data_IF_131316796548
#
_entry.id   IF_131316796548
#
_cell.length_a   1.000
_cell.length_b   1.000
_cell.length_c   1.000
_cell.angle_alpha   90.00
_cell.angle_beta   90.00
_cell.angle_gamma   90.00
#
_symmetry.space_group_name_H-M   'P 1'
#
loop_
_entity.id
_entity.type
_entity.pdbx_description
1 polymer ?
#
# COMPACT_ATOMS: atom_id res chain seq x y z
N UNK A 1 -0.25 15.74 -0.36
CA UNK A 1 0.86 14.52 0.22
C UNK A 1 -0.16 14.76 0.98
N UNK A 2 -0.02 13.41 1.46
CA UNK A 2 -0.36 12.72 2.79
C UNK A 2 0.70 12.53 4.17
N UNK A 3 0.25 11.96 5.48
CA UNK A 3 1.34 12.53 6.69
C UNK A 3 0.63 11.32 7.33
N UNK A 4 2.05 10.40 7.48
CA UNK A 4 1.43 9.00 8.45
C UNK A 4 1.84 9.52 10.04
N UNK A 5 0.62 10.28 10.35
CA UNK A 5 0.53 10.72 11.58
C UNK A 5 -1.00 10.70 12.00
N UNK A 6 -1.25 9.96 12.73
CA UNK A 6 -2.76 9.80 12.86
C UNK A 6 -2.92 10.83 14.12
N UNK A 7 -2.76 11.62 14.72
CA UNK A 7 -3.00 13.06 15.25
C UNK A 7 -3.37 13.78 14.78
N UNK A 8 -4.99 14.31 14.28
CA UNK A 8 -5.86 14.91 13.90
C UNK A 8 -6.22 16.06 14.35
N UNK A 9 -5.17 17.52 14.35
CA UNK A 9 -5.85 18.54 14.64
C UNK A 9 -6.31 19.49 14.03
N UNK A 10 -6.97 20.33 14.17
CA UNK A 10 -7.76 21.70 13.10
C UNK A 10 -6.66 21.90 12.39
N UNK A 11 -5.60 22.68 13.21
CA UNK A 11 -4.41 23.63 11.98
C UNK A 11 -3.50 22.78 11.52
N UNK A 12 -3.83 20.90 11.07
CA UNK A 12 -2.91 20.14 10.72
C UNK A 12 -3.31 20.16 9.00
N UNK A 13 -2.17 21.11 8.22
CA UNK A 13 -2.70 21.04 7.02
C UNK A 13 -2.33 19.78 6.15
N UNK A 14 -1.54 18.70 6.67
CA UNK A 14 -1.71 17.55 5.78
C UNK A 14 -2.58 16.16 6.56
N UNK A 15 -3.34 15.43 6.06
CA UNK A 15 -4.16 14.41 6.54
C UNK A 15 -3.22 13.25 6.28
N UNK A 16 -3.72 12.19 6.79
CA UNK A 16 -3.24 10.59 6.83
C UNK A 16 -3.49 10.14 5.23
N UNK A 17 -4.70 10.38 4.67
CA UNK A 17 -5.02 9.89 3.18
C UNK A 17 -5.64 11.00 2.89
N UNK A 18 -5.45 11.57 1.13
CA UNK A 18 -6.10 12.40 0.49
C UNK A 18 -5.96 11.88 -1.04
N UNK A 19 -7.51 12.35 -1.28
CA UNK A 19 -7.99 12.24 -3.18
C UNK A 19 -7.85 14.05 -3.44
N UNK A 20 -7.69 13.72 -4.50
CA UNK A 20 -7.96 15.10 -5.47
C UNK A 20 -9.38 15.14 -5.85
N UNK A 21 -10.10 14.73 -5.11
CA UNK A 21 -11.39 14.90 -5.47
C UNK A 21 -12.40 15.67 -3.80
N UNK A 22 -13.10 17.01 -4.65
CA UNK A 22 -13.82 17.49 -3.49
C UNK A 22 -15.47 17.09 -4.23
N UNK A 23 -15.86 17.15 -3.34
CA UNK A 23 -17.60 16.98 -3.43
C UNK A 23 -18.55 17.90 -2.75
N UNK A 24 -19.65 18.69 -3.11
CA UNK A 24 -20.21 19.46 -2.67
C UNK A 24 -21.55 19.24 -2.83
N UNK A 25 -22.40 19.59 -1.28
CA UNK A 25 -23.62 19.28 -1.36
C UNK A 25 -24.70 20.32 -1.09
N UNK A 26 -25.08 21.06 -1.45
CA UNK A 26 -26.31 21.85 -0.95
C UNK A 26 -27.49 22.15 -1.71
N UNK A 27 -27.28 23.53 -2.34
CA UNK A 27 -28.27 23.65 -2.99
C UNK A 27 -28.24 23.28 -4.59
N UNK A 28 -26.87 23.05 -4.77
CA UNK A 28 -26.65 22.13 -6.27
C UNK A 28 -25.04 21.13 -5.43
N UNK A 29 -25.95 20.05 -6.17
CA UNK A 29 -24.50 18.85 -5.63
C UNK A 29 -23.73 18.47 -6.66
N UNK A 30 -22.44 18.92 -7.02
CA UNK A 30 -21.57 18.49 -7.59
C UNK A 30 -20.10 18.37 -7.22
N UNK A 31 -18.88 17.36 -7.99
CA UNK A 31 -17.84 16.94 -7.73
C UNK A 31 -17.05 17.72 -8.81
N UNK A 32 -15.64 18.04 -8.55
CA UNK A 32 -14.73 18.50 -9.13
C UNK A 32 -13.22 17.33 -8.99
N UNK A 33 -13.15 17.24 -9.36
CA UNK A 33 -11.18 15.84 -9.16
C UNK A 33 -10.46 16.62 -10.38
N UNK A 34 -9.50 16.96 -9.77
CA UNK A 34 -8.35 17.15 -10.48
C UNK A 34 -7.34 15.93 -10.47
N UNK A 35 -7.26 15.97 -12.27
CA UNK A 35 -6.04 14.83 -12.49
C UNK A 35 -4.70 15.21 -12.41
N UNK A 36 -4.08 15.21 -11.49
CA UNK A 36 -2.81 15.77 -11.51
C UNK A 36 -2.00 15.20 -10.13
N UNK A 37 -0.45 14.18 -10.63
CA UNK A 37 0.28 13.60 -9.74
C UNK A 37 0.68 14.07 -8.25
N UNK A 38 0.74 15.82 -8.42
CA UNK A 38 1.17 16.41 -7.15
C UNK A 38 0.75 17.04 -6.23
N UNK A 39 1.65 17.80 -6.09
CA UNK A 39 0.86 18.57 -4.64
C UNK A 39 -0.08 19.53 -5.36
N UNK A 40 -1.33 19.22 -4.42
CA UNK A 40 -1.93 20.43 -5.07
C UNK A 40 -2.87 20.88 -2.87
N UNK A 41 -3.03 22.08 -3.61
CA UNK A 41 -3.77 23.02 -1.98
C UNK A 41 -5.31 23.37 -2.19
N UNK A 42 -6.08 22.86 -1.51
CA UNK A 42 -7.15 23.18 -1.41
C UNK A 42 -7.35 24.15 -0.23
N UNK A 43 -8.20 25.69 -0.51
CA UNK A 43 -8.66 26.27 0.69
C UNK A 43 -9.95 26.62 0.10
N UNK A 44 -10.54 25.99 1.30
CA UNK A 44 -12.27 25.98 1.08
C UNK A 44 -13.10 26.95 1.96
N UNK A 45 -12.94 28.23 1.96
CA UNK A 45 -13.85 29.22 2.37
C UNK A 45 -12.90 29.18 3.70
N UNK A 46 -11.85 29.29 4.23
CA UNK A 46 -10.62 29.27 5.08
C UNK A 46 -10.45 30.75 5.18
N UNK A 47 -9.78 31.01 4.05
CA UNK A 47 -9.08 32.36 4.24
C UNK A 47 -9.90 33.90 3.89
N UNK A 48 -11.48 33.29 2.67
CA UNK A 48 -12.06 33.91 2.84
C UNK A 48 -13.69 32.61 2.39
N UNK A 49 -13.90 33.61 3.23
CA UNK A 49 -15.92 32.80 3.74
C UNK A 49 -16.34 32.33 2.43
N UNK A 50 -16.65 32.81 1.20
CA UNK A 50 -17.57 32.31 0.09
C UNK A 50 -16.79 32.36 -1.16
N UNK A 51 -15.65 31.37 -1.17
CA UNK A 51 -14.29 31.48 -2.20
C UNK A 51 -13.52 30.05 -1.58
N UNK A 52 -13.93 29.16 -2.90
CA UNK A 52 -12.45 28.02 -2.66
C UNK A 52 -11.64 28.53 -3.75
N UNK A 53 -10.15 28.49 -3.21
CA UNK A 53 -9.12 28.32 -4.29
C UNK A 53 -7.94 27.28 -4.09
N UNK A 54 -8.20 26.71 -5.50
CA UNK A 54 -7.58 25.60 -5.26
C UNK A 54 -6.15 26.14 -6.53
N UNK A 55 -4.67 25.68 -5.62
CA UNK A 55 -3.19 26.12 -5.96
C UNK A 55 -2.56 24.43 -6.54
N UNK A 56 -1.96 24.31 -7.98
CA UNK A 56 -1.52 23.44 -8.23
C UNK A 56 -0.10 23.50 -9.01
N UNK A 57 0.71 22.98 -8.29
CA UNK A 57 1.85 23.21 -8.22
C UNK A 57 2.49 22.72 -9.74
N UNK A 58 2.14 23.24 -10.85
CA UNK A 58 2.42 22.81 -12.43
C UNK A 58 1.50 23.12 -12.84
N UNK A 59 1.62 22.76 -14.65
CA UNK A 59 1.34 23.61 -15.58
C UNK A 59 0.14 22.35 -16.69
N UNK A 60 0.60 21.43 -16.30
CA UNK A 60 -0.38 20.20 -17.34
C UNK A 60 -1.23 19.28 -16.12
N UNK A 61 -2.18 19.74 -16.10
CA UNK A 61 -3.38 18.76 -15.16
C UNK A 61 -4.68 19.26 -16.11
N UNK A 62 -5.63 18.21 -15.71
CA UNK A 62 -7.12 18.21 -16.50
C UNK A 62 -7.98 18.33 -15.01
N UNK A 63 -8.48 19.13 -15.10
CA UNK A 63 -10.36 19.52 -14.01
C UNK A 63 -10.93 18.54 -14.77
N UNK A 64 -12.04 18.32 -13.70
CA UNK A 64 -13.47 17.27 -14.15
C UNK A 64 -14.19 17.50 -13.54
N UNK A 65 -14.98 18.43 -14.03
CA UNK A 65 -16.72 19.15 -13.46
C UNK A 65 -17.84 18.18 -13.68
N UNK A 66 -18.08 16.87 -12.66
CA UNK A 66 -19.51 16.05 -12.43
C UNK A 66 -20.51 16.76 -11.84
N UNK A 67 -21.75 17.21 -12.68
CA UNK A 67 -22.88 17.37 -12.21
C UNK A 67 -23.31 16.07 -11.60
N UNK A 68 -24.59 16.46 -10.58
CA UNK A 68 -25.68 15.48 -10.37
C UNK A 68 -26.57 16.31 -9.44
N UNK A 69 -27.25 15.37 -9.01
CA UNK A 69 -28.76 15.95 -8.44
C UNK A 69 -28.27 15.23 -6.43
N UNK A 70 -27.64 14.37 -6.48
CA UNK A 70 -27.54 13.58 -5.55
C UNK A 70 -26.08 13.31 -5.28
N UNK A 71 -25.25 13.54 -4.22
CA UNK A 71 -24.19 12.48 -4.01
C UNK A 71 -23.90 10.95 -4.51
N UNK A 72 -24.73 10.38 -4.69
CA UNK A 72 -24.24 8.69 -5.06
C UNK A 72 -24.40 9.04 -6.87
N UNK A 73 -24.74 10.24 -7.31
CA UNK A 73 -25.04 10.37 -8.95
C UNK A 73 -23.27 10.77 -8.90
N UNK A 74 -23.08 11.76 -8.43
CA UNK A 74 -21.66 12.26 -8.44
C UNK A 74 -20.39 11.30 -8.28
N UNK A 75 -20.34 10.28 -7.20
CA UNK A 75 -19.64 8.98 -7.05
C UNK A 75 -20.01 8.27 -8.19
N UNK A 76 -21.15 7.83 -8.72
CA UNK A 76 -20.96 6.92 -9.73
C UNK A 76 -20.75 7.40 -11.36
N UNK A 77 -20.82 8.57 -11.47
CA UNK A 77 -20.09 9.50 -12.78
C UNK A 77 -18.56 9.35 -12.36
N UNK A 78 -18.04 9.87 -11.33
CA UNK A 78 -16.17 9.62 -10.97
C UNK A 78 -16.06 8.30 -11.27
N UNK A 79 -16.60 7.26 -10.82
CA UNK A 79 -15.71 5.97 -10.67
C UNK A 79 -16.34 5.25 -12.36
N UNK A 80 -17.17 5.75 -12.90
CA UNK A 80 -16.97 6.05 -14.66
C UNK A 80 -15.58 6.03 -15.13
N UNK A 81 -15.12 7.16 -14.95
CA UNK A 81 -13.75 7.98 -15.37
C UNK A 81 -12.32 7.35 -14.56
N UNK A 82 -12.61 7.40 -13.44
CA UNK A 82 -11.53 6.12 -12.72
C UNK A 82 -11.60 4.84 -12.96
N UNK A 83 -12.71 3.79 -13.09
CA UNK A 83 -12.66 3.00 -13.52
C UNK A 83 -13.64 2.17 -11.97
N UNK A 84 -13.69 0.58 -12.09
CA UNK A 84 -14.72 0.38 -11.16
C UNK A 84 -13.42 -0.54 -10.21
N UNK A 85 -14.11 -0.71 -8.91
CA UNK A 85 -13.53 -1.18 -7.53
C UNK A 85 -13.80 -2.90 -7.76
N UNK A 86 -12.60 -3.63 -7.34
CA UNK A 86 -12.77 -4.59 -7.19
C UNK A 86 -13.52 -5.32 -6.13
N UNK A 87 -14.63 -6.13 -6.16
CA UNK A 87 -15.50 -6.40 -5.19
C UNK A 87 -14.41 -7.73 -4.79
N UNK A 88 -14.20 -7.39 -3.35
CA UNK A 88 -13.24 -8.54 -2.58
C UNK A 88 -14.48 -9.46 -1.92
N UNK A 89 -13.33 -10.49 -1.89
CA UNK A 89 -14.40 -11.65 -1.23
C UNK A 89 -14.96 -11.66 0.00
N UNK A 90 -15.77 -12.38 0.62
CA UNK A 90 -16.75 -11.96 1.28
C UNK A 90 -16.05 -11.61 3.04
N UNK A 91 -14.80 -12.46 3.42
CA UNK A 91 -14.10 -12.66 4.33
C UNK A 91 -12.95 -11.52 4.64
N UNK A 92 -12.92 -10.33 2.80
CA UNK A 92 -12.45 -9.59 3.19
C UNK A 92 -13.19 -8.17 4.15
N UNK A 93 -14.33 -8.29 4.10
CA UNK A 93 -15.38 -7.49 5.02
C UNK A 93 -15.06 -7.83 6.39
N UNK A 94 -14.80 -9.01 7.00
CA UNK A 94 -14.50 -9.52 8.25
C UNK A 94 -13.90 -8.57 8.94
N UNK A 95 -13.18 -9.16 10.56
CA UNK A 95 -12.45 -8.45 11.28
C UNK A 95 -11.40 -8.92 10.69
N UNK A 96 -10.04 -8.16 10.54
CA UNK A 96 -8.94 -8.35 10.54
C UNK A 96 -7.83 -8.04 11.22
N UNK A 97 -6.93 -8.61 11.98
CA UNK A 97 -6.42 -8.53 12.94
C UNK A 97 -4.32 -8.13 12.42
N UNK A 98 -4.41 -6.84 13.02
CA UNK A 98 -2.61 -6.89 12.93
C UNK A 98 -2.30 -6.54 13.92
N UNK A 99 -0.59 -6.38 13.69
CA UNK A 99 0.39 -5.50 14.24
C UNK A 99 1.75 -5.81 13.98
N UNK A 100 2.35 -4.80 14.75
CA UNK A 100 4.40 -5.13 14.38
C UNK A 100 4.92 -5.56 15.81
N UNK A 101 4.88 -6.78 15.62
CA UNK A 101 4.59 -7.91 14.84
C UNK A 101 4.38 -9.17 15.01
N UNK A 102 3.44 -10.20 14.88
CA UNK A 102 3.62 -11.19 15.02
C UNK A 102 4.56 -12.14 15.14
N UNK A 103 6.04 -12.70 15.40
CA UNK A 103 7.45 -13.00 15.07
C UNK A 103 7.44 -14.21 14.40
N UNK A 104 6.78 -15.25 14.95
CA UNK A 104 6.40 -16.89 14.54
C UNK A 104 4.61 -17.24 14.56
N UNK A 105 4.89 -17.99 14.03
CA UNK A 105 3.26 -19.04 13.78
C UNK A 105 2.87 -18.89 15.01
N UNK A 106 3.33 -19.74 16.64
CA UNK A 106 2.96 -19.37 17.58
C UNK A 106 2.23 -18.14 18.35
N UNK A 107 2.65 -17.02 17.65
CA UNK A 107 2.44 -15.69 18.15
C UNK A 107 1.16 -15.57 17.25
N UNK A 108 1.03 -15.90 15.89
CA UNK A 108 -0.54 -15.93 15.33
C UNK A 108 -1.15 -16.78 15.75
N UNK A 109 -1.07 -18.26 16.19
CA UNK A 109 -2.23 -19.20 16.80
C UNK A 109 -2.26 -18.58 18.06
N UNK A 110 -1.55 -17.84 19.11
CA UNK A 110 -2.37 -17.64 20.04
C UNK A 110 -3.26 -16.32 20.12
N UNK A 111 -3.14 -15.95 19.51
CA UNK A 111 -4.12 -14.43 18.62
C UNK A 111 -5.06 -15.40 17.83
N UNK A 112 -4.88 -15.90 17.22
CA UNK A 112 -6.35 -17.07 16.78
C UNK A 112 -7.26 -17.83 18.13
N UNK A 113 -6.53 -18.02 18.65
CA UNK A 113 -7.16 -19.00 20.18
C UNK A 113 -7.62 -18.07 20.85
N UNK A 114 -7.31 -16.84 20.90
CA UNK A 114 -7.70 -15.54 21.62
C UNK A 114 -9.06 -15.53 21.27
N UNK A 115 -8.85 -15.07 19.96
CA UNK A 115 -10.38 -14.77 19.15
C UNK A 115 -11.63 -15.57 19.80
N UNK A 116 -11.13 -17.44 19.36
CA UNK A 116 -12.11 -18.16 19.63
C UNK A 116 -12.36 -18.26 20.50
N UNK A 117 -11.34 -18.35 21.90
CA UNK A 117 -11.72 -18.32 23.56
C UNK A 117 -12.76 -17.27 23.90
N UNK A 118 -12.33 -15.93 23.30
CA UNK A 118 -13.74 -14.61 23.40
C UNK A 118 -14.84 -14.87 22.77
N UNK A 119 -14.91 -16.43 21.69
CA UNK A 119 -16.33 -15.97 20.94
C UNK A 119 -16.26 -14.56 19.87
N UNK A 120 -15.32 -13.87 19.53
CA UNK A 120 -15.37 -13.11 18.67
C UNK A 120 -14.42 -13.77 17.31
N UNK A 121 -15.51 -13.09 16.37
CA UNK A 121 -15.26 -13.85 15.01
C UNK A 121 -14.13 -13.17 14.36
N UNK A 122 -12.83 -14.01 13.42
CA UNK A 122 -11.57 -13.15 13.03
C UNK A 122 -11.83 -13.79 12.12
N UNK A 123 -11.46 -12.98 10.55
CA UNK A 123 -10.82 -13.79 9.35
C UNK A 123 -9.81 -13.58 8.90
N UNK A 124 -9.20 -12.47 9.17
CA UNK A 124 -7.74 -12.61 8.66
C UNK A 124 -6.44 -12.19 9.76
N UNK A 125 -5.48 -12.23 9.75
CA UNK A 125 -4.50 -11.96 10.53
C UNK A 125 -3.20 -11.57 9.89
N UNK A 126 -2.84 -10.39 9.65
CA UNK A 126 -1.73 -9.58 8.77
C UNK A 126 -0.39 -9.91 9.88
N UNK A 127 0.60 -10.91 8.36
CA UNK A 127 2.12 -10.75 9.25
C UNK A 127 2.82 -9.58 8.39
N UNK A 128 3.27 -8.97 9.29
CA UNK A 128 4.28 -7.99 8.93
C UNK A 128 5.74 -8.23 8.76
N UNK A 129 6.67 -7.90 8.67
CA UNK A 129 8.06 -7.84 7.98
C UNK A 129 8.76 -9.24 8.30
N UNK A 130 8.44 -9.57 9.83
CA UNK A 130 9.24 -10.74 10.72
C UNK A 130 8.52 -12.11 10.07
N UNK A 131 7.98 -12.47 8.79
CA UNK A 131 8.10 -13.85 8.38
C UNK A 131 8.75 -13.72 7.53
N UNK A 132 8.75 -13.01 7.11
CA UNK A 132 10.49 -12.39 5.86
C UNK A 132 11.74 -12.98 6.70
N UNK A 133 12.59 -14.17 5.35
CA UNK A 133 13.90 -14.06 6.08
C UNK A 133 14.77 -12.49 5.95
N UNK A 134 14.95 -12.10 7.17
CA UNK A 134 15.98 -10.94 7.49
C UNK A 134 14.89 -9.65 6.16
N UNK A 135 13.48 -9.77 6.13
CA UNK A 135 12.67 -8.57 5.76
C UNK A 135 12.92 -8.65 4.22
N UNK A 136 13.50 -9.78 3.47
CA UNK A 136 13.65 -9.63 2.12
C UNK A 136 12.12 -10.71 1.32
N UNK A 137 11.76 -9.45 0.69
CA UNK A 137 10.13 -9.42 -0.37
C UNK A 137 10.45 -11.06 -0.71
N UNK A 138 9.26 -11.52 -0.56
CA UNK A 138 8.48 -13.14 -1.43
C UNK A 138 9.12 -14.45 -0.16
N UNK A 139 9.84 -14.39 0.60
CA UNK A 139 10.62 -14.90 1.20
C UNK A 139 9.99 -15.37 2.48
N UNK A 140 10.08 -16.44 3.29
CA UNK A 140 9.93 -17.15 4.37
C UNK A 140 10.70 -17.78 5.33
N UNK A 141 10.47 -17.38 6.63
CA UNK A 141 11.57 -17.63 7.65
C UNK A 141 11.36 -18.57 8.33
N UNK A 142 11.87 -19.92 7.80
CA UNK A 142 11.63 -21.24 8.16
C UNK A 142 11.30 -21.40 9.28
N UNK A 143 12.53 -20.80 10.46
CA UNK A 143 12.35 -21.54 11.65
C UNK A 143 11.29 -20.40 12.68
N UNK A 144 10.84 -19.34 11.96
CA UNK A 144 9.96 -19.11 12.55
C UNK A 144 8.47 -18.98 12.11
N UNK A 145 8.38 -19.83 10.43
CA UNK A 145 7.15 -20.29 10.03
C UNK A 145 7.17 -21.38 9.56
N UNK A 146 7.28 -22.71 10.30
CA UNK A 146 7.93 -23.99 9.52
C UNK A 146 6.96 -24.39 8.14
N UNK A 147 7.10 -25.04 7.28
CA UNK A 147 6.24 -25.33 6.78
C UNK A 147 4.96 -24.67 6.36
N UNK A 148 5.02 -23.30 5.78
CA UNK A 148 4.83 -21.94 5.94
C UNK A 148 3.36 -22.53 4.87
N UNK A 149 3.46 -23.32 3.99
CA UNK A 149 2.14 -23.68 3.23
C UNK A 149 1.60 -24.16 3.83
N UNK A 150 1.79 -25.52 4.50
CA UNK A 150 0.90 -26.59 5.11
C UNK A 150 0.25 -25.44 5.97
N UNK A 151 1.04 -24.49 7.11
CA UNK A 151 0.61 -23.74 8.00
C UNK A 151 -0.33 -22.94 7.08
N UNK A 152 -0.05 -22.04 6.39
CA UNK A 152 -1.37 -21.44 5.68
C UNK A 152 -2.38 -22.55 5.46
N UNK A 153 -2.48 -23.61 4.41
CA UNK A 153 -3.74 -24.29 4.73
C UNK A 153 -4.33 -25.11 5.66
N UNK A 154 -3.81 -25.05 6.88
CA UNK A 154 -4.36 -25.31 7.79
C UNK A 154 -5.13 -24.17 8.62
N UNK A 155 -4.49 -22.90 8.49
CA UNK A 155 -5.09 -21.66 9.21
C UNK A 155 -6.59 -21.44 8.07
N UNK A 156 -6.77 -21.74 6.95
CA UNK A 156 -7.75 -21.44 5.43
C UNK A 156 -8.61 -22.45 6.39
N UNK A 157 -8.83 -23.70 6.77
CA UNK A 157 -9.50 -24.77 7.27
C UNK A 157 -10.00 -24.32 8.52
N UNK A 158 -8.91 -23.38 8.95
CA UNK A 158 -9.76 -22.69 10.46
C UNK A 158 -10.44 -21.49 10.03
N UNK A 159 -10.97 -21.42 9.15
CA UNK A 159 -11.59 -20.21 8.43
C UNK A 159 -11.11 -18.80 8.41
N UNK A 160 -9.34 -18.77 8.72
CA UNK A 160 -8.51 -17.50 9.16
C UNK A 160 -7.57 -17.42 7.58
N UNK A 161 -7.68 -16.61 7.49
CA UNK A 161 -6.89 -15.80 6.40
C UNK A 161 -5.44 -15.03 6.43
N UNK A 162 -4.42 -15.71 6.12
CA UNK A 162 -3.15 -14.85 6.07
C UNK A 162 -2.66 -13.58 5.29
N UNK A 163 -2.25 -12.77 5.83
CA UNK A 163 -2.18 -11.67 5.06
C UNK A 163 -0.68 -11.00 4.83
N UNK A 164 0.36 -11.77 4.04
CA UNK A 164 1.67 -10.82 4.07
C UNK A 164 1.75 -9.48 3.61
N UNK A 165 2.85 -8.85 4.28
CA UNK A 165 3.20 -7.58 3.74
C UNK A 165 4.29 -7.84 2.55
N UNK A 166 4.16 -7.10 1.56
CA UNK A 166 5.65 -6.47 0.84
C UNK A 166 5.67 -5.33 0.69
N UNK A 167 7.00 -5.20 1.14
CA UNK A 167 7.45 -3.77 0.79
C UNK A 167 8.35 -3.28 -0.83
N UNK A 168 8.44 -2.30 -1.00
CA UNK A 168 8.63 -1.81 -2.06
C UNK A 168 10.43 -2.28 -2.65
N UNK A 169 11.15 -2.11 -1.23
CA UNK A 169 12.53 -1.81 -1.26
C UNK A 169 13.01 -3.70 -1.55
N UNK A 170 13.58 -3.52 -2.29
CA UNK A 170 14.08 -5.11 -2.77
C UNK A 170 15.62 -5.08 -2.17
N UNK A 171 15.76 -5.99 -1.33
CA UNK A 171 17.42 -5.91 -0.50
C UNK A 171 18.78 -6.09 -1.77
N UNK A 172 19.53 -5.10 -1.22
CA UNK A 172 20.48 -5.78 -1.69
C UNK A 172 21.46 -6.58 -1.36
N UNK A 173 21.57 -7.87 -1.75
CA UNK A 173 21.92 -8.72 -1.17
C UNK A 173 22.58 -9.13 -2.17
N UNK A 174 24.07 -10.15 -2.18
CA UNK A 174 24.38 -11.27 -2.64
C UNK A 174 23.33 -12.47 -2.88
N UNK A 175 23.20 -13.38 -3.82
CA UNK A 175 22.63 -15.15 -3.49
C UNK A 175 21.37 -14.85 -3.18
N UNK A 176 20.37 -12.99 -3.16
CA UNK A 176 19.12 -13.12 -3.75
C UNK A 176 18.64 -13.17 -4.48
N UNK A 177 17.89 -13.81 -5.52
CA UNK A 177 17.73 -14.15 -6.43
C UNK A 177 16.78 -13.18 -6.99
N UNK A 178 15.77 -12.20 -6.71
CA UNK A 178 15.12 -11.09 -6.68
C UNK A 178 16.19 -10.01 -6.85
N UNK A 179 16.46 -9.58 -5.92
CA UNK A 179 17.74 -8.73 -6.24
C UNK A 179 18.86 -8.98 -7.23
N UNK A 180 18.82 -10.06 -7.50
CA UNK A 180 20.49 -10.43 -8.42
C UNK A 180 19.52 -9.87 -9.73
N UNK A 181 18.23 -10.89 -9.98
CA UNK A 181 17.63 -10.48 -11.41
C UNK A 181 17.28 -8.92 -11.77
N UNK A 182 16.62 -8.29 -10.60
CA UNK A 182 16.17 -6.95 -11.07
C UNK A 182 17.22 -6.09 -11.24
N UNK A 183 18.62 -6.50 -10.43
CA UNK A 183 19.75 -5.86 -11.10
C UNK A 183 20.09 -6.17 -12.75
N UNK A 184 20.39 -7.31 -12.74
CA UNK A 184 21.03 -7.92 -14.26
C UNK A 184 20.17 -7.50 -15.04
N UNK A 185 18.80 -6.76 -15.02
CA UNK A 185 17.77 -6.30 -16.18
C UNK A 185 17.32 -5.24 -16.26
N UNK A 186 18.45 -4.30 -14.87
CA UNK A 186 18.37 -3.27 -14.87
C UNK A 186 16.84 -2.17 -14.90
N UNK A 187 16.32 -3.00 -13.51
CA UNK A 187 14.91 -2.80 -13.24
C UNK A 187 14.90 -1.67 -11.82
N UNK A 188 15.62 -1.77 -11.30
CA UNK A 188 16.04 -0.91 -10.22
C UNK A 188 15.88 0.71 -10.88
N UNK A 189 15.28 1.64 -10.03
CA UNK A 189 15.45 3.14 -10.31
C UNK A 189 16.77 3.31 -10.65
N UNK A 190 17.18 4.68 -11.19
CA UNK A 190 18.63 4.98 -11.41
C UNK A 190 18.54 6.22 -10.98
N UNK A 191 19.89 6.61 -10.50
CA UNK A 191 20.04 8.00 -10.26
C UNK A 191 20.74 8.23 -12.14
N UNK A 192 21.12 9.93 -11.75
CA UNK A 192 21.30 10.88 -13.13
C UNK A 192 22.69 10.41 -13.94
N UNK A 193 23.30 9.41 -12.89
CA UNK A 193 24.78 9.21 -13.67
C UNK A 193 24.28 7.60 -13.87
N UNK A 194 23.42 7.21 -14.07
CA UNK A 194 22.85 5.78 -14.51
C UNK A 194 23.11 4.36 -13.72
N UNK A 195 23.15 4.64 -12.24
CA UNK A 195 24.12 3.76 -11.10
C UNK A 195 22.37 3.56 -10.89
N UNK A 196 21.97 2.66 -10.14
CA UNK A 196 21.13 1.92 -9.57
C UNK A 196 20.72 3.19 -8.26
N UNK A 197 19.74 3.28 -7.86
CA UNK A 197 18.98 4.11 -6.93
C UNK A 197 19.16 3.20 -5.38
N UNK A 198 19.77 3.94 -4.04
CA UNK A 198 19.89 2.72 -3.14
C UNK A 198 19.33 3.79 -1.79
N UNK A 199 18.76 3.48 -1.34
CA UNK A 199 18.13 3.75 -0.36
C UNK A 199 18.33 2.81 1.18
N UNK A 200 17.75 3.08 2.12
CA UNK A 200 18.10 2.70 3.34
C UNK A 200 16.65 2.00 4.04
N UNK A 201 15.82 0.78 4.07
CA UNK A 201 14.74 0.61 4.71
C UNK A 201 14.57 -0.09 5.64
N UNK A 202 13.84 -1.37 6.35
CA UNK A 202 14.11 -2.73 6.91
C UNK A 202 14.99 -3.25 6.66
N UNK A 203 15.10 -3.67 5.59
CA UNK A 203 16.25 -4.71 5.37
C UNK A 203 17.72 -4.51 5.30
N UNK A 204 17.32 -3.02 5.43
CA UNK A 204 19.05 -1.84 5.29
C UNK A 204 19.11 -1.76 3.73
N UNK A 205 19.89 -1.51 2.98
CA UNK A 205 20.26 -1.14 1.97
C UNK A 205 19.37 -1.92 0.27
N UNK A 206 18.63 -1.39 0.03
CA UNK A 206 17.49 -1.89 -0.99
C UNK A 206 17.76 -0.92 -2.59
N UNK A 207 17.51 -1.45 -3.88
CA UNK A 207 17.11 -1.20 -4.91
C UNK A 207 15.65 -0.90 -4.84
N UNK A 208 15.12 -0.25 -5.41
CA UNK A 208 13.66 0.34 -6.04
C UNK A 208 13.60 0.08 -7.14
N UNK A 209 12.74 -0.96 -7.13
CA UNK A 209 11.68 -1.15 -8.64
C UNK A 209 11.09 -0.17 -9.54
N UNK A 210 11.42 0.30 -10.79
CA UNK A 210 11.26 1.31 -11.40
C UNK A 210 9.68 0.64 -12.02
N UNK A 211 8.36 1.44 -11.24
CA UNK A 211 6.92 0.81 -11.33
C UNK A 211 6.35 1.73 -12.33
N UNK A 212 7.14 2.85 -13.00
CA UNK A 212 7.04 3.36 -13.96
C UNK A 212 7.02 2.59 -15.52
N UNK A 213 7.78 1.65 -14.97
CA UNK A 213 7.92 0.58 -16.42
C UNK A 213 7.05 -0.63 -16.17
N UNK A 214 6.42 -1.00 -17.77
CA UNK A 214 5.21 -2.00 -17.48
C UNK A 214 6.24 -3.34 -17.47
N UNK A 215 7.29 -3.87 -17.70
CA UNK A 215 7.78 -4.81 -17.99
C UNK A 215 8.58 -5.00 -16.63
N UNK A 216 8.65 -3.72 -15.33
CA UNK A 216 8.81 -4.11 -14.35
C UNK A 216 8.23 -4.21 -13.53
N UNK A 217 6.75 -3.74 -14.12
CA UNK A 217 5.49 -3.94 -13.03
C UNK A 217 5.03 -5.49 -13.41
N UNK A 218 5.12 -6.37 -14.69
CA UNK A 218 4.83 -7.55 -14.73
C UNK A 218 5.94 -8.41 -14.38
N UNK A 219 7.37 -8.27 -14.37
CA UNK A 219 8.53 -8.66 -13.37
C UNK A 219 8.15 -8.90 -11.84
N UNK A 220 8.14 -7.97 -11.06
CA UNK A 220 7.54 -7.64 -10.04
C UNK A 220 6.47 -8.74 -9.41
N UNK A 221 5.08 -8.10 -10.18
CA UNK A 221 3.76 -8.93 -9.86
C UNK A 221 4.17 -10.55 -9.95
N UNK A 222 4.95 -11.07 -11.09
CA UNK A 222 4.73 -12.21 -11.33
C UNK A 222 5.82 -13.18 -9.99
N UNK A 223 6.83 -12.25 -8.79
CA UNK A 223 7.00 -12.65 -7.93
C UNK A 223 6.10 -13.34 -6.79
N UNK A 224 4.80 -12.44 -6.61
CA UNK A 224 3.42 -13.00 -5.49
C UNK A 224 3.27 -14.29 -5.69
N UNK A 225 3.45 -14.98 -7.49
CA UNK A 225 2.84 -16.23 -7.29
C UNK A 225 3.97 -17.10 -6.27
N UNK A 226 4.97 -16.99 -5.54
CA UNK A 226 6.15 -17.64 -5.09
C UNK A 226 5.02 -17.58 -3.64
N UNK A 227 4.47 -16.87 -3.11
CA UNK A 227 3.08 -16.94 -2.28
C UNK A 227 1.69 -17.32 -2.20
N UNK A 228 1.27 -16.97 -3.28
CA UNK A 228 0.15 -17.73 -3.61
C UNK A 228 0.17 -19.52 -4.19
N UNK A 229 1.56 -19.61 -4.87
CA UNK A 229 1.44 -20.96 -4.89
C UNK A 229 1.39 -22.05 -3.46
N UNK A 230 1.64 -20.82 -2.07
CA UNK A 230 2.06 -21.25 -0.89
C UNK A 230 0.47 -21.42 -0.22
N UNK A 231 -0.70 -20.65 -1.60
CA UNK A 231 -2.13 -20.56 -0.56
C UNK A 231 -2.41 -19.27 -0.03
N UNK A 232 -1.37 -18.23 -0.37
CA UNK A 232 -1.73 -16.93 0.60
C UNK A 232 -2.56 -16.44 -0.98
N UNK A 233 -3.95 -15.61 -0.81
CA UNK A 233 -5.15 -15.19 -1.39
C UNK A 233 -5.17 -13.55 -0.89
N UNK A 234 -4.77 -12.72 -0.05
CA UNK A 234 -4.24 -11.40 -0.36
C UNK A 234 -3.23 -11.40 0.36
N UNK A 235 -2.67 -9.75 0.09
CA UNK A 235 -1.82 -9.27 0.47
C UNK A 235 -1.64 -7.60 0.89
N UNK A 236 -0.46 -7.54 2.10
CA UNK A 236 -0.72 -6.09 2.06
C UNK A 236 0.59 -5.36 1.53
N UNK A 237 0.40 -4.36 0.89
CA UNK A 237 1.52 -3.57 0.23
C UNK A 237 1.92 -2.13 1.01
N UNK A 238 2.67 -2.18 1.33
CA UNK A 238 3.34 -1.19 2.08
C UNK A 238 4.55 -0.37 2.07
N UNK A 239 5.04 0.70 2.42
CA UNK A 239 6.47 1.13 2.00
C UNK A 239 6.26 1.57 0.35
N UNK A 240 5.36 1.77 -0.04
CA UNK A 240 5.37 2.13 -1.53
C UNK A 240 4.88 3.57 -1.66
N UNK A 241 5.31 4.56 -1.48
CA UNK A 241 5.14 5.70 -1.94
C UNK A 241 6.30 6.25 -2.43
N UNK A 242 7.81 5.61 -2.37
CA UNK A 242 8.01 4.99 -1.64
C UNK A 242 8.84 5.53 -0.30
N UNK A 243 9.00 4.34 0.38
CA UNK A 243 9.01 5.32 2.18
C UNK A 243 10.62 4.85 2.15
N UNK A 244 11.25 5.81 2.42
CA UNK A 244 13.31 5.88 2.84
C UNK A 244 13.53 6.24 3.76
N UNK A 245 14.14 5.57 4.70
CA UNK A 245 14.47 6.36 5.92
C UNK A 245 16.14 6.98 5.88
N UNK A 246 16.90 6.79 4.86
CA UNK A 246 17.58 7.12 4.78
C UNK A 246 18.72 6.98 3.28
N UNK A 247 19.24 7.59 3.20
CA UNK A 247 19.99 7.53 1.21
C UNK A 247 21.47 7.56 1.29
N UNK A 248 22.45 7.04 0.57
CA UNK A 248 23.45 7.23 0.83
C UNK A 248 24.08 8.34 0.41
N UNK A 249 23.81 8.85 -0.80
CA UNK A 249 23.73 10.03 -1.53
C UNK A 249 22.64 11.25 -0.66
N UNK A 250 21.81 11.43 -0.15
CA UNK A 250 21.01 12.54 -0.05
C UNK A 250 20.17 12.01 -0.50
N UNK A 251 19.07 12.41 0.22
CA UNK A 251 17.46 12.94 -1.18
C UNK A 251 17.52 14.49 -1.67
N UNK A 252 17.53 14.14 -2.64
CA UNK A 252 17.22 15.24 -3.25
C UNK A 252 16.38 15.56 -3.92
#
# INVERSE_FOLDING_TARGET
FCSDDPFHTETKSSLYAAHNFLMLSGSKTFGIFIDFPSKIRWDIGYTTANKTVITIDGTNFDIYYIDGTKPLEIVKEFRKSIGTSYVPPFWAFGYQQSRWSYHNAEAVDAVVDGYNKAGIPLDCVYLDIDYMERYKDFTVDDEKFPNFKDYVSKKREEGIHLIPIIDAGVKKENGYDIYEEGRKNGYFCKNEDGTDFEGGVWPGIVGFPDFLRPDVRKWFGSKYKILTDMGIDGFWNDMNEPAIFYSVKGLN
#
